data_IF_209582950108
#
_entry.id   IF_209582950108
#
_cell.length_a   1.000
_cell.length_b   1.000
_cell.length_c   1.000
_cell.angle_alpha   90.00
_cell.angle_beta   90.00
_cell.angle_gamma   90.00
#
_symmetry.space_group_name_H-M   'P 1'
#
loop_
_entity.id
_entity.type
_entity.pdbx_description
1 polymer ?
#
# COMPACT_ATOMS: atom_id res chain seq x y z
N UNK A 1 7.30 -9.43 -4.27
CA UNK A 1 6.28 -9.79 -5.04
C UNK A 1 5.31 -8.04 -5.10
N UNK A 2 4.93 -7.60 -6.18
CA UNK A 2 4.25 -6.88 -6.48
C UNK A 2 3.00 -7.73 -7.14
N UNK A 3 2.05 -7.64 -6.52
CA UNK A 3 0.63 -7.35 -7.58
C UNK A 3 -0.06 -6.31 -7.90
N UNK A 4 -0.53 -5.84 -8.73
CA UNK A 4 -0.98 -5.16 -9.38
C UNK A 4 -2.65 -5.09 -10.22
N UNK A 5 -3.17 -4.27 -10.73
CA UNK A 5 -4.27 -4.27 -10.96
C UNK A 5 -4.07 -4.25 -12.52
N UNK A 6 -4.12 -4.94 -13.22
CA UNK A 6 -3.88 -4.58 -15.09
C UNK A 6 -4.82 -5.17 -16.07
N UNK A 7 -5.24 -4.42 -16.84
CA UNK A 7 -6.06 -4.89 -18.27
C UNK A 7 -4.88 -5.34 -19.12
N UNK A 8 -4.64 -6.44 -19.39
CA UNK A 8 -4.08 -6.86 -20.27
C UNK A 8 -4.34 -6.88 -21.95
N UNK A 9 -5.25 -6.49 -22.26
CA UNK A 9 -5.77 -6.28 -23.53
C UNK A 9 -5.60 -4.66 -23.66
N UNK A 10 -5.68 -3.73 -23.26
CA UNK A 10 -5.96 -2.28 -23.41
C UNK A 10 -5.64 -1.35 -22.31
N UNK A 11 -5.91 0.25 -22.36
CA UNK A 11 -4.90 0.87 -21.29
C UNK A 11 -6.14 1.29 -20.62
N UNK A 12 -7.51 1.01 -21.16
CA UNK A 12 -8.75 1.26 -20.04
C UNK A 12 -8.98 0.64 -19.03
N UNK A 13 -9.35 1.03 -17.81
CA UNK A 13 -9.79 0.14 -16.84
C UNK A 13 -11.29 -0.25 -16.62
N UNK A 14 -10.61 -1.71 -17.24
CA UNK A 14 -11.62 -2.84 -17.53
C UNK A 14 -11.25 -4.41 -17.15
N UNK A 15 -11.82 -5.53 -17.32
CA UNK A 15 -11.09 -6.81 -17.70
C UNK A 15 -9.85 -6.78 -16.71
N UNK A 16 -10.29 -6.36 -15.29
CA UNK A 16 -8.77 -6.51 -14.63
C UNK A 16 -8.68 -8.07 -13.61
N UNK A 17 -7.19 -8.16 -14.35
CA UNK A 17 -6.51 -9.06 -13.93
C UNK A 17 -5.30 -9.00 -12.40
N UNK A 18 -4.77 -9.98 -11.86
CA UNK A 18 -3.72 -9.53 -11.53
C UNK A 18 -2.66 -9.77 -12.25
N UNK A 19 -2.02 -8.48 -12.76
CA UNK A 19 -0.13 -8.52 -12.79
C UNK A 19 0.58 -8.89 -11.59
N UNK A 20 1.54 -9.04 -12.10
CA UNK A 20 2.79 -9.50 -11.13
C UNK A 20 4.29 -9.23 -11.45
N UNK A 21 4.74 -8.66 -10.65
CA UNK A 21 6.65 -8.11 -10.95
C UNK A 21 6.89 -8.72 -9.53
N UNK A 22 7.89 -9.21 -9.58
CA UNK A 22 9.28 -9.26 -8.74
C UNK A 22 10.33 -8.47 -8.85
N UNK A 23 10.99 -7.83 -7.27
CA UNK A 23 12.14 -6.91 -7.30
C UNK A 23 13.10 -7.52 -6.31
N UNK A 24 14.53 -7.47 -6.03
CA UNK A 24 14.97 -7.85 -4.71
C UNK A 24 15.60 -6.40 -4.28
N UNK A 25 15.06 -5.23 -4.76
CA UNK A 25 15.17 -3.85 -4.42
C UNK A 25 14.51 -2.49 -4.20
N UNK A 26 13.37 -3.53 -4.66
CA UNK A 26 11.88 -2.80 -4.89
C UNK A 26 12.27 -1.06 -6.06
N UNK A 27 12.94 -1.13 -6.63
CA UNK A 27 13.57 -0.34 -7.65
C UNK A 27 13.67 -0.74 -9.36
N UNK A 28 14.29 -2.25 -9.21
CA UNK A 28 14.31 -2.89 -10.70
C UNK A 28 13.76 -3.79 -10.29
N UNK A 29 12.15 -3.81 -11.40
CA UNK A 29 11.28 -5.06 -11.58
C UNK A 29 11.37 -5.59 -12.68
N UNK A 30 10.91 -6.78 -12.41
CA UNK A 30 11.18 -8.00 -13.51
C UNK A 30 9.13 -8.33 -13.36
N UNK A 31 9.00 -8.01 -14.64
CA UNK A 31 6.88 -8.19 -14.62
C UNK A 31 7.36 -10.18 -15.18
N UNK A 32 5.99 -10.67 -14.71
CA UNK A 32 5.75 -11.98 -14.36
C UNK A 32 4.01 -11.91 -15.26
N UNK A 33 4.06 -13.34 -15.76
CA UNK A 33 2.90 -13.46 -15.84
C UNK A 33 1.82 -13.09 -14.92
N UNK A 34 0.75 -12.71 -15.44
CA UNK A 34 -1.41 -12.62 -14.82
C UNK A 34 -1.30 -13.56 -13.69
N UNK A 35 -1.56 -13.47 -12.55
CA UNK A 35 -1.94 -14.85 -11.62
C UNK A 35 -2.52 -14.77 -11.49
N UNK A 36 -3.76 -13.36 -11.25
CA UNK A 36 -5.12 -13.69 -11.27
C UNK A 36 -5.94 -13.70 -12.78
N UNK A 37 -6.64 -14.38 -13.24
CA UNK A 37 -7.90 -13.88 -14.19
C UNK A 37 -9.38 -13.53 -14.13
N UNK A 38 -10.19 -13.29 -14.41
CA UNK A 38 -11.66 -12.91 -14.79
C UNK A 38 -11.81 -14.63 -14.71
N UNK A 39 -13.34 -14.87 -13.82
CA UNK A 39 -13.81 -15.94 -13.57
C UNK A 39 -15.69 -15.77 -13.41
N UNK A 40 -16.37 -16.79 -13.26
CA UNK A 40 -17.50 -16.68 -13.57
C UNK A 40 -18.34 -15.70 -11.98
N UNK A 41 -16.96 -15.54 -11.19
CA UNK A 41 -17.12 -14.43 -10.29
C UNK A 41 -17.30 -13.00 -10.22
N UNK A 42 -16.57 -12.88 -11.38
CA UNK A 42 -16.08 -11.65 -12.02
C UNK A 42 -14.66 -11.24 -12.06
N UNK A 43 -14.44 -9.63 -12.20
CA UNK A 43 -13.00 -9.04 -12.45
C UNK A 43 -12.45 -9.43 -11.35
N UNK A 44 -11.25 -9.19 -11.32
CA UNK A 44 -10.13 -9.08 -9.64
C UNK A 44 -9.82 -8.04 -9.56
N UNK A 45 -10.45 -7.82 -8.16
CA UNK A 45 -10.53 -6.41 -7.81
C UNK A 45 -9.32 -6.52 -6.52
N UNK A 46 -9.13 -5.35 -5.92
CA UNK A 46 -8.25 -5.42 -4.75
C UNK A 46 -7.90 -6.70 -3.90
N UNK A 47 -7.33 -6.42 -3.38
CA UNK A 47 -6.82 -7.33 -2.47
C UNK A 47 -5.49 -7.51 -1.13
N UNK A 48 -4.62 -8.12 -1.14
CA UNK A 48 -3.94 -8.76 -0.06
C UNK A 48 -2.95 -10.38 -0.24
N UNK A 49 -1.86 -10.15 -0.23
CA UNK A 49 -1.19 -11.35 -0.14
C UNK A 49 -0.68 -11.71 1.06
N UNK A 50 -0.71 -13.35 1.97
CA UNK A 50 0.45 -13.30 2.78
C UNK A 50 0.81 -14.86 2.90
N UNK A 51 1.99 -15.13 3.49
CA UNK A 51 2.59 -16.17 3.81
C UNK A 51 1.78 -17.35 5.36
N UNK A 52 1.08 -18.24 4.89
CA UNK A 52 0.91 -19.26 5.49
C UNK A 52 1.89 -20.10 6.07
N UNK A 53 2.77 -19.20 7.36
CA UNK A 53 3.91 -19.60 7.55
C UNK A 53 3.27 -21.04 8.35
N UNK A 54 2.45 -21.26 9.05
CA UNK A 54 1.75 -22.28 9.80
C UNK A 54 0.87 -23.13 9.11
N UNK A 55 0.65 -23.45 8.06
CA UNK A 55 -0.04 -23.93 7.50
C UNK A 55 -1.56 -24.12 7.96
N UNK A 56 -2.41 -22.84 8.00
CA UNK A 56 -3.32 -23.04 8.71
C UNK A 56 -4.43 -23.26 7.80
N UNK A 57 -4.52 -22.94 6.49
CA UNK A 57 -5.57 -23.12 5.58
C UNK A 57 -5.06 -24.35 4.84
N UNK A 58 -4.18 -25.45 5.00
CA UNK A 58 -4.20 -26.80 4.33
C UNK A 58 -3.43 -27.08 3.28
N UNK A 59 -2.67 -26.00 2.62
CA UNK A 59 -2.20 -26.27 1.31
C UNK A 59 -0.91 -25.99 1.30
N UNK A 60 -0.47 -26.34 2.35
CA UNK A 60 1.46 -26.49 2.82
C UNK A 60 2.18 -25.10 3.29
N UNK A 61 2.50 -25.76 4.17
CA UNK A 61 3.70 -24.70 5.11
C UNK A 61 4.37 -23.71 4.05
N UNK A 62 4.06 -22.10 4.39
CA UNK A 62 4.53 -21.28 3.93
C UNK A 62 4.05 -21.14 2.35
N UNK A 63 2.69 -21.63 2.17
CA UNK A 63 1.57 -21.31 0.84
C UNK A 63 1.72 -20.10 1.15
N UNK A 64 1.73 -19.43 -0.53
CA UNK A 64 0.88 -17.80 -0.54
C UNK A 64 0.17 -17.49 -0.79
N UNK A 65 -0.80 -16.88 0.19
CA UNK A 65 -2.37 -16.95 -0.25
C UNK A 65 -2.63 -15.42 -0.59
N UNK A 66 -3.38 -15.34 -1.91
CA UNK A 66 -3.68 -14.17 -2.31
C UNK A 66 -5.20 -14.20 -1.36
N UNK A 67 -5.97 -13.05 -0.80
CA UNK A 67 -7.32 -12.38 -0.70
C UNK A 67 -7.91 -11.38 -1.23
N UNK A 68 -8.72 -11.57 -1.93
CA UNK A 68 -9.19 -10.65 -3.31
C UNK A 68 -10.52 -10.61 -3.27
N UNK A 69 -10.93 -9.05 -4.01
CA UNK A 69 -12.11 -8.97 -4.19
C UNK A 69 -12.76 -9.54 -5.95
N UNK A 70 -13.45 -10.48 -6.19
CA UNK A 70 -14.06 -10.34 -7.23
C UNK A 70 -15.56 -9.46 -7.72
N UNK A 71 -15.02 -9.11 -8.70
CA UNK A 71 -16.53 -7.55 -9.09
C UNK A 71 -17.13 -8.30 -10.15
N UNK A 72 -18.42 -9.10 -9.68
CA UNK A 72 -19.35 -9.51 -10.98
C UNK A 72 -20.34 -8.93 -10.42
N UNK A 73 -21.35 -9.58 -10.53
CA UNK A 73 -23.15 -9.33 -10.38
C UNK A 73 -22.99 -8.87 -8.38
N UNK A 74 -22.31 -9.33 -7.63
CA UNK A 74 -21.60 -9.06 -6.56
C UNK A 74 -20.46 -8.92 -6.31
N UNK A 75 -19.96 -7.81 -5.24
CA UNK A 75 -18.99 -8.52 -4.71
C UNK A 75 -18.31 -9.64 -4.05
N UNK A 76 -17.38 -10.27 -4.14
CA UNK A 76 -17.30 -11.29 -3.01
C UNK A 76 -16.23 -11.27 -2.79
N UNK A 77 -15.42 -11.50 -1.12
CA UNK A 77 -13.78 -12.09 -1.30
C UNK A 77 -13.62 -13.53 -1.52
N UNK A 78 -12.73 -13.71 -2.17
CA UNK A 78 -11.91 -15.05 -2.65
C UNK A 78 -10.29 -15.25 -2.47
N UNK A 79 -10.35 -16.64 -2.53
CA UNK A 79 -8.98 -17.00 -2.46
C UNK A 79 -8.03 -17.58 -3.33
N UNK A 80 -7.12 -17.45 -3.66
CA UNK A 80 -5.75 -18.15 -4.35
C UNK A 80 -4.93 -18.54 -3.85
N UNK A 81 -3.89 -19.56 -3.90
CA UNK A 81 -2.83 -20.04 -3.02
C UNK A 81 -2.31 -20.32 -4.08
N UNK A 82 -0.74 -20.25 -4.08
CA UNK A 82 0.87 -21.02 -4.58
C UNK A 82 1.41 -21.10 -3.50
N UNK A 83 2.26 -22.42 -4.25
CA UNK A 83 3.06 -23.37 -3.86
C UNK A 83 4.19 -23.35 -4.15
N UNK A 84 4.72 -22.56 -5.04
CA UNK A 84 5.66 -22.20 -5.84
C UNK A 84 6.37 -20.61 -5.98
N UNK A 85 5.79 -20.12 -4.62
CA UNK A 85 6.70 -19.01 -4.07
C UNK A 85 5.81 -18.12 -5.20
N UNK A 86 4.93 -18.06 -5.49
CA UNK A 86 3.76 -17.24 -5.98
C UNK A 86 4.25 -16.81 -7.74
N UNK A 87 4.37 -17.95 -8.48
CA UNK A 87 5.06 -18.01 -9.80
C UNK A 87 3.38 -18.29 -10.28
N UNK A 88 3.07 -19.32 -9.62
CA UNK A 88 1.63 -19.58 -10.35
C UNK A 88 0.51 -19.89 -8.89
N UNK A 89 -0.75 -19.21 -9.19
CA UNK A 89 -1.62 -19.28 -8.34
C UNK A 89 -3.12 -20.65 -8.66
N UNK A 90 -3.33 -21.28 -7.87
CA UNK A 90 -5.04 -22.03 -7.74
C UNK A 90 -5.65 -21.36 -7.27
N UNK A 91 -7.25 -20.73 -7.77
CA UNK A 91 -8.23 -20.56 -7.39
C UNK A 91 -8.95 -21.59 -6.50
N UNK A 92 -9.14 -21.34 -5.27
CA UNK A 92 -9.99 -21.83 -3.84
C UNK A 92 -11.02 -22.45 -4.63
N UNK A 93 -11.51 -23.86 -4.36
CA UNK A 93 -12.90 -24.44 -5.35
C UNK A 93 -14.32 -23.94 -4.31
N UNK A 94 -13.89 -23.69 -2.89
CA UNK A 94 -14.91 -23.13 -2.13
C UNK A 94 -15.17 -21.86 -2.03
N UNK A 95 -14.52 -20.90 -3.02
CA UNK A 95 -15.37 -19.42 -3.22
C UNK A 95 -16.72 -19.18 -3.66
N UNK A 96 -17.14 -18.41 -3.31
CA UNK A 96 -16.65 -17.21 -2.52
C UNK A 96 -16.81 -17.37 -0.93
N UNK A 97 -15.45 -16.89 -0.24
CA UNK A 97 -15.50 -17.48 1.24
C UNK A 97 -16.19 -16.21 2.31
N UNK A 98 -16.40 -14.92 1.27
CA UNK A 98 -16.89 -13.92 2.09
C UNK A 98 -17.28 -12.93 0.77
N UNK A 99 -18.95 -12.44 1.39
CA UNK A 99 -18.95 -11.49 0.53
C UNK A 99 -20.30 -10.06 1.40
N UNK A 100 -20.85 -9.32 0.79
CA UNK A 100 -20.97 -8.31 -0.31
C UNK A 100 -19.23 -7.69 0.61
N UNK A 101 -19.04 -6.57 -0.14
CA UNK A 101 -17.67 -5.37 0.22
C UNK A 101 -16.25 -5.79 -0.76
N UNK A 102 -14.95 -5.27 -0.29
CA UNK A 102 -14.72 -5.27 -1.17
C UNK A 102 -12.83 -4.80 -0.55
N UNK A 103 -12.05 -4.57 -1.18
CA UNK A 103 -10.56 -4.28 -0.85
C UNK A 103 -9.79 -4.88 0.28
N UNK A 104 -10.02 -6.64 0.45
CA UNK A 104 -9.44 -7.42 1.89
C UNK A 104 -7.80 -6.94 2.26
N UNK A 105 -7.80 -6.42 3.40
CA UNK A 105 -6.15 -6.15 4.03
C UNK A 105 -6.27 -7.38 4.86
N UNK A 106 -5.36 -8.35 4.94
CA UNK A 106 -5.18 -9.95 5.51
C UNK A 106 -3.70 -9.67 6.29
N UNK A 107 -3.65 -9.96 7.40
CA UNK A 107 -2.49 -10.08 8.47
C UNK A 107 -2.46 -10.82 9.09
N UNK A 108 -1.18 -11.39 9.92
CA UNK A 108 -1.49 -12.35 11.14
C UNK A 108 -1.47 -11.75 11.99
N UNK A 109 -2.12 -11.95 13.27
CA UNK A 109 -2.16 -11.60 14.71
C UNK A 109 -1.26 -12.18 15.66
N UNK A 110 -0.24 -12.56 15.95
CA UNK A 110 0.74 -13.28 16.62
C UNK A 110 -0.06 -13.69 18.01
N UNK A 111 -0.42 -12.53 18.83
CA UNK A 111 -0.79 -12.10 20.00
C UNK A 111 -2.19 -13.35 20.75
N UNK A 112 -2.85 -13.46 19.19
CA UNK A 112 -4.14 -14.03 19.60
C UNK A 112 -4.40 -15.61 18.51
N UNK A 113 -2.85 -15.98 17.57
CA UNK A 113 -3.19 -16.83 16.97
C UNK A 113 -3.90 -16.78 15.87
N UNK A 114 -4.34 -16.05 15.05
CA UNK A 114 -5.40 -15.69 13.98
C UNK A 114 -4.92 -14.82 12.85
N UNK A 115 -5.95 -14.85 12.24
CA UNK A 115 -5.73 -13.95 10.32
C UNK A 115 -6.38 -12.88 11.03
N UNK A 116 -6.52 -11.53 10.80
CA UNK A 116 -6.95 -10.56 10.81
C UNK A 116 -7.47 -10.13 9.35
N UNK A 117 -8.61 -9.78 9.35
CA UNK A 117 -9.13 -9.03 7.58
C UNK A 117 -9.68 -7.53 8.38
N UNK A 118 -9.34 -6.47 7.45
CA UNK A 118 -9.39 -5.65 7.14
C UNK A 118 -9.87 -5.40 5.99
N UNK A 119 -11.52 -4.98 6.13
CA UNK A 119 -12.46 -5.11 4.66
C UNK A 119 -13.14 -3.71 4.60
N UNK A 120 -13.39 -3.13 3.35
CA UNK A 120 -14.22 -1.84 3.17
C UNK A 120 -15.98 -2.41 2.88
N UNK A 121 -16.64 -1.52 3.56
CA UNK A 121 -18.22 -1.67 3.59
C UNK A 121 -18.38 -0.41 3.41
N UNK A 122 -19.08 -0.05 2.38
CA UNK A 122 -19.78 1.22 2.26
C UNK A 122 -19.31 2.56 2.96
N UNK A 123 -19.10 2.70 4.10
CA UNK A 123 -18.37 4.35 4.88
C UNK A 123 -17.63 3.30 5.81
N UNK A 124 -17.40 2.57 6.40
CA UNK A 124 -16.81 1.54 7.52
C UNK A 124 -15.48 0.18 6.98
N UNK A 125 -14.91 0.75 8.04
CA UNK A 125 -14.07 -1.07 7.78
C UNK A 125 -14.44 -1.87 8.81
N UNK A 126 -14.61 -3.19 8.42
CA UNK A 126 -15.27 -4.15 8.89
C UNK A 126 -13.85 -4.90 9.48
N UNK A 127 -13.77 -5.42 10.42
CA UNK A 127 -12.95 -6.59 11.37
C UNK A 127 -13.48 -7.63 11.65
N UNK A 128 -12.87 -8.71 10.67
CA UNK A 128 -13.13 -10.20 10.62
C UNK A 128 -12.14 -10.75 11.31
N UNK A 129 -11.99 -12.15 11.50
CA UNK A 129 -11.05 -12.74 12.54
C UNK A 129 -11.16 -14.57 11.57
N UNK A 130 -10.42 -15.30 11.03
CA UNK A 130 -9.92 -16.03 10.82
C UNK A 130 -8.73 -17.10 11.39
N UNK A 131 -8.98 -18.56 11.61
CA UNK A 131 -8.27 -19.39 11.94
C UNK A 131 -7.44 -20.10 10.70
N UNK A 132 -8.26 -20.19 9.78
CA UNK A 132 -8.03 -20.82 8.68
C UNK A 132 -7.99 -20.13 7.07
N UNK A 133 -7.93 -19.10 7.42
CA UNK A 133 -8.20 -18.19 6.07
C UNK A 133 -9.84 -18.58 4.85
N UNK A 134 -10.49 -19.28 5.08
CA UNK A 134 -11.20 -20.00 4.81
C UNK A 134 -12.42 -19.06 5.28
N UNK A 135 -12.87 -19.60 6.51
CA UNK A 135 -14.14 -18.78 7.52
C UNK A 135 -14.09 -17.56 8.57
N UNK A 136 -14.47 -16.48 8.15
CA UNK A 136 -14.51 -15.60 8.79
C UNK A 136 -15.51 -15.20 9.59
N UNK A 137 -15.21 -14.37 10.80
CA UNK A 137 -16.11 -14.14 11.66
C UNK A 137 -15.97 -13.02 11.88
N UNK A 138 -17.39 -11.88 12.11
CA UNK A 138 -17.18 -10.44 12.16
C UNK A 138 -17.16 -10.19 13.99
N UNK A 139 -15.91 -9.33 13.57
CA UNK A 139 -15.30 -8.92 15.19
C UNK A 139 -16.18 -7.60 15.15
N UNK A 140 -15.96 -6.51 14.33
CA UNK A 140 -16.09 -4.84 14.76
C UNK A 140 -16.08 -4.25 13.54
N UNK A 141 -16.09 -2.45 13.68
CA UNK A 141 -16.07 -1.77 12.31
C UNK A 141 -15.17 -0.66 13.00
N UNK A 142 -14.61 0.24 12.30
CA UNK A 142 -14.11 1.67 12.55
C UNK A 142 -15.03 2.38 11.61
N UNK A 143 -15.44 3.26 11.69
CA UNK A 143 -16.53 4.43 10.28
C UNK A 143 -15.12 5.42 10.06
N UNK A 144 -15.89 5.55 8.78
CA UNK A 144 -15.61 7.15 8.29
C UNK A 144 -14.25 6.60 7.28
N UNK A 145 -14.15 5.63 6.70
CA UNK A 145 -12.75 5.64 5.52
C UNK A 145 -13.94 4.66 4.72
N UNK A 146 -12.74 5.11 3.39
CA UNK A 146 -13.27 4.62 2.31
C UNK A 146 -12.05 4.19 1.57
N UNK A 147 -12.43 2.51 1.09
CA UNK A 147 -11.98 1.67 0.03
C UNK A 147 -10.19 1.37 0.76
N UNK A 148 -9.83 0.55 0.09
CA UNK A 148 -8.15 0.26 0.36
C UNK A 148 -8.09 0.05 1.96
N UNK A 149 -8.31 -0.81 2.78
CA UNK A 149 -8.01 -0.25 4.44
C UNK A 149 -6.67 -1.36 4.28
N UNK A 150 -5.77 -0.63 5.04
CA UNK A 150 -4.51 -0.87 5.94
C UNK A 150 -4.59 -1.14 7.25
N UNK A 151 -4.10 -1.85 7.91
CA UNK A 151 -4.02 -2.33 9.78
C UNK A 151 -2.47 -2.51 9.98
N UNK A 152 -2.24 -1.60 10.64
CA UNK A 152 -0.63 -2.65 11.25
C UNK A 152 -0.07 -1.64 12.28
N UNK A 153 1.18 -1.87 12.68
CA UNK A 153 1.64 -2.08 14.30
C UNK A 153 2.86 -1.37 13.80
N UNK A 154 2.99 0.28 14.26
CA UNK A 154 4.58 0.87 14.21
C UNK A 154 5.41 1.01 15.59
N UNK A 155 6.49 1.08 15.53
CA UNK A 155 7.37 2.30 17.03
C UNK A 155 7.06 3.43 16.76
N UNK A 156 6.60 4.34 17.90
CA UNK A 156 7.29 5.52 17.88
C UNK A 156 8.55 6.17 17.59
N UNK A 157 9.04 6.86 17.33
CA UNK A 157 10.20 7.35 17.53
C UNK A 157 11.53 6.27 16.91
N UNK A 158 10.82 4.95 16.36
CA UNK A 158 12.21 3.31 16.62
C UNK A 158 11.75 2.73 17.97
N UNK A 159 11.31 2.79 18.89
CA UNK A 159 11.56 2.15 20.14
C UNK A 159 9.95 1.18 20.20
N UNK A 160 10.58 -0.11 20.40
CA UNK A 160 10.25 -1.41 19.92
C UNK A 160 9.20 -1.60 21.60
N UNK A 161 9.44 -0.73 22.81
CA UNK A 161 8.83 -0.86 23.83
C UNK A 161 7.23 0.08 23.70
N UNK A 162 7.31 0.89 22.73
CA UNK A 162 6.35 2.33 22.33
C UNK A 162 5.98 2.27 20.92
N UNK A 163 4.74 1.24 20.97
CA UNK A 163 4.25 0.65 19.39
C UNK A 163 2.61 1.21 19.85
N UNK A 164 2.15 1.87 18.37
CA UNK A 164 1.35 1.85 18.17
C UNK A 164 0.74 1.62 16.69
N UNK A 165 -1.09 1.41 16.71
CA UNK A 165 -1.65 0.78 15.59
C UNK A 165 -2.04 2.35 14.53
N UNK A 166 -2.01 1.86 13.81
CA UNK A 166 -2.53 2.51 12.04
C UNK A 166 -3.43 1.86 11.55
N UNK A 167 -4.52 2.64 11.51
CA UNK A 167 -5.30 2.21 10.50
C UNK A 167 -5.53 3.69 9.24
N UNK A 168 -5.49 2.96 7.81
CA UNK A 168 -5.87 4.02 6.90
C UNK A 168 -6.42 3.66 5.81
N UNK A 169 -6.87 4.29 4.76
CA UNK A 169 -7.30 3.83 3.82
C UNK A 169 -7.25 4.62 2.56
N UNK A 170 -7.91 4.26 1.36
CA UNK A 170 -7.49 4.65 0.00
C UNK A 170 -6.82 6.32 -0.22
N UNK A 171 -7.65 7.13 0.23
CA UNK A 171 -7.21 8.59 0.70
C UNK A 171 -5.60 9.47 1.19
N UNK A 172 -5.46 8.16 1.38
CA UNK A 172 -4.56 8.69 3.02
C UNK A 172 -4.80 8.96 4.43
N UNK A 173 -6.31 9.14 4.75
CA UNK A 173 -7.00 9.44 5.59
C UNK A 173 -6.83 8.41 6.70
N UNK A 174 -5.85 8.67 8.22
CA UNK A 174 -5.54 7.50 8.64
C UNK A 174 -5.82 8.06 10.52
N UNK A 175 -5.98 6.84 11.57
CA UNK A 175 -5.98 7.07 12.67
C UNK A 175 -5.09 6.29 13.51
N UNK A 176 -4.23 7.18 14.70
CA UNK A 176 -3.26 6.26 15.52
C UNK A 176 -4.10 5.68 16.60
N UNK A 177 -4.05 4.30 17.30
CA UNK A 177 -4.95 3.50 18.30
C UNK A 177 -4.16 2.41 18.72
N UNK A 178 -4.76 1.84 18.95
CA UNK A 178 -4.54 0.19 19.62
C UNK A 178 -5.57 -0.81 18.99
N UNK A 179 -5.08 -1.62 18.86
CA UNK A 179 -5.98 -2.72 18.73
C UNK A 179 -5.34 -4.17 19.23
N UNK A 180 -6.42 -4.76 19.93
CA UNK A 180 -6.56 -6.39 20.79
C UNK A 180 -6.35 -7.43 19.42
N UNK A 181 -6.59 -7.80 18.39
CA UNK A 181 -6.86 -8.33 17.14
C UNK A 181 -8.16 -8.24 16.64
N UNK A 182 -9.38 -7.67 17.36
CA UNK A 182 -10.18 -7.71 17.35
C UNK A 182 -11.40 -6.04 16.70
N UNK A 183 -10.72 -5.26 18.12
CA UNK A 183 -11.30 -4.33 18.05
C UNK A 183 -10.54 -3.20 17.63
N UNK A 184 -10.16 -2.05 16.90
CA UNK A 184 -9.10 -1.12 16.96
C UNK A 184 -9.91 -0.21 17.57
N UNK A 185 -9.02 0.74 18.95
CA UNK A 185 -9.69 1.89 19.65
C UNK A 185 -8.84 2.88 19.28
N UNK A 186 -9.24 3.81 18.45
CA UNK A 186 -8.61 5.49 18.08
C UNK A 186 -8.46 5.74 19.48
N UNK A 187 -7.40 6.62 19.24
CA UNK A 187 -6.50 7.48 20.04
C UNK A 187 -6.49 8.80 19.85
N UNK A 188 -6.02 9.04 18.44
CA UNK A 188 -5.55 10.49 17.44
C UNK A 188 -6.36 10.34 16.16
N UNK A 189 -6.54 11.36 15.65
CA UNK A 189 -6.66 11.64 13.99
C UNK A 189 -8.33 11.85 14.29
N UNK A 190 -9.00 12.10 12.92
CA UNK A 190 -8.56 11.85 11.70
C UNK A 190 -7.33 12.92 10.67
N UNK A 191 -6.20 12.29 10.17
CA UNK A 191 -5.41 12.92 9.74
C UNK A 191 -4.97 12.44 8.51
N UNK A 192 -4.36 13.25 7.62
CA UNK A 192 -3.87 13.07 6.09
C UNK A 192 -1.89 12.60 6.54
N UNK A 193 -1.92 11.50 5.50
CA UNK A 193 -0.39 11.67 5.86
C UNK A 193 0.63 12.10 4.48
N UNK A 194 -0.15 12.01 3.21
CA UNK A 194 0.39 12.32 2.30
C UNK A 194 -0.71 13.59 0.96
N UNK A 195 -0.12 14.33 0.04
CA UNK A 195 -0.53 15.03 -0.76
C UNK A 195 -0.59 14.47 -2.06
N UNK A 196 -0.47 14.93 -3.27
CA UNK A 196 -0.87 14.76 -4.38
C UNK A 196 -0.94 13.64 -4.62
N UNK A 197 -0.88 13.11 -6.33
CA UNK A 197 -1.62 11.60 -6.89
C UNK A 197 -1.65 10.44 -6.60
N UNK A 198 -1.03 10.10 -4.93
CA UNK A 198 -1.09 8.86 -4.69
C UNK A 198 -2.30 8.36 -4.17
N UNK A 199 -3.20 7.46 -4.58
CA UNK A 199 -4.32 6.55 -3.96
C UNK A 199 -3.96 5.12 -3.65
N UNK A 200 -4.87 4.49 -2.63
CA UNK A 200 -5.07 3.23 -2.72
C UNK A 200 -4.30 2.67 -2.08
N UNK A 201 -3.03 3.31 -1.35
CA UNK A 201 -1.56 2.65 -1.01
C UNK A 201 -1.84 1.22 -0.28
N UNK A 202 -0.78 0.38 -0.48
CA UNK A 202 -1.15 -0.97 0.63
C UNK A 202 0.30 -1.03 0.85
N UNK A 203 0.69 -1.70 2.12
CA UNK A 203 1.62 -2.42 2.99
C UNK A 203 2.11 -3.53 2.19
N UNK A 204 3.54 -4.00 1.87
CA UNK A 204 3.35 -5.13 2.28
C UNK A 204 3.97 -6.15 3.01
N UNK A 205 3.55 -7.17 3.22
CA UNK A 205 3.52 -8.52 4.35
C UNK A 205 4.99 -8.80 4.08
N UNK A 206 5.57 -8.78 5.41
CA UNK A 206 6.83 -10.15 5.25
C UNK A 206 8.10 -9.35 4.59
N UNK A 207 8.87 -8.00 4.72
CA UNK A 207 9.80 -7.46 4.42
C UNK A 207 10.98 -7.58 5.02
N UNK A 208 11.63 -8.28 5.00
CA UNK A 208 13.18 -9.16 5.66
C UNK A 208 13.74 -8.07 7.18
N UNK A 209 13.83 -7.02 6.77
CA UNK A 209 14.27 -6.14 7.88
C UNK A 209 13.25 -5.81 8.33
N UNK A 210 11.96 -5.71 8.70
CA UNK A 210 11.07 -5.76 9.43
C UNK A 210 10.08 -4.01 9.23
N UNK A 211 10.81 -3.49 8.18
CA UNK A 211 10.26 -2.20 7.93
C UNK A 211 8.66 -2.28 7.40
N UNK A 212 8.34 -0.97 7.74
CA UNK A 212 6.67 -0.91 7.02
C UNK A 212 7.28 -0.10 5.82
N UNK A 213 7.48 -1.00 4.68
CA UNK A 213 7.09 -0.29 3.06
C UNK A 213 5.39 -0.42 2.54
N UNK A 214 5.25 0.71 1.99
CA UNK A 214 3.95 1.05 1.01
C UNK A 214 4.49 1.23 -0.57
N UNK A 215 3.43 0.74 -1.23
CA UNK A 215 3.89 1.36 -2.29
C UNK A 215 2.00 1.98 -3.25
N UNK A 216 2.12 3.17 -3.67
CA UNK A 216 0.69 3.24 -4.28
C UNK A 216 0.51 3.49 -5.80
N UNK A 217 -0.72 3.74 -5.80
CA UNK A 217 -1.17 4.20 -7.53
C UNK A 217 -0.94 5.35 -7.54
N UNK A 218 -0.14 5.81 -8.57
CA UNK A 218 0.01 7.31 -9.51
C UNK A 218 -1.02 7.54 -10.21
N UNK A 219 -2.03 8.12 -9.68
CA UNK A 219 -3.31 8.48 -10.39
C UNK A 219 -2.89 9.54 -11.73
N UNK A 220 -2.08 9.60 -12.57
CA UNK A 220 -1.19 10.31 -13.48
C UNK A 220 -1.57 9.32 -14.71
N UNK A 221 -2.34 10.30 -16.12
CA UNK A 221 -2.35 10.36 -17.25
C UNK A 221 -1.18 9.82 -18.19
N UNK A 222 -0.97 9.04 -19.19
CA UNK A 222 -0.34 8.90 -19.88
C UNK A 222 -0.41 8.35 -21.19
N UNK A 223 -0.74 9.68 -21.79
CA UNK A 223 -1.00 9.58 -23.33
C UNK A 223 -0.02 9.51 -24.04
N UNK A 224 -0.24 8.49 -25.15
CA UNK A 224 0.78 8.05 -25.95
C UNK A 224 1.60 6.67 -25.38
N UNK A 225 1.82 6.17 -24.17
CA UNK A 225 2.35 5.10 -23.91
C UNK A 225 1.04 3.88 -23.90
N UNK A 226 1.56 2.95 -24.34
CA UNK A 226 1.42 1.55 -24.23
C UNK A 226 0.61 1.33 -22.81
N UNK A 227 0.40 2.06 -21.69
CA UNK A 227 -0.03 1.59 -20.08
C UNK A 227 -1.24 2.88 -19.59
N UNK A 228 -1.84 3.18 -18.88
CA UNK A 228 -2.20 4.07 -18.37
C UNK A 228 -2.20 4.10 -16.77
N UNK A 229 -1.78 5.16 -16.40
CA UNK A 229 -1.51 5.33 -14.71
C UNK A 229 -0.15 4.19 -14.40
N UNK A 230 0.49 4.46 -13.15
CA UNK A 230 1.79 4.16 -12.47
C UNK A 230 1.77 3.39 -11.66
N UNK A 231 2.68 2.80 -10.80
CA UNK A 231 3.02 2.79 -9.29
C UNK A 231 3.89 3.61 -9.19
N UNK A 232 3.51 4.28 -7.94
CA UNK A 232 4.70 5.06 -7.17
C UNK A 232 5.97 4.62 -7.08
N UNK A 233 6.79 5.31 -6.93
CA UNK A 233 8.23 4.89 -5.74
C UNK A 233 7.73 4.45 -4.46
N UNK A 234 8.22 2.70 -4.14
CA UNK A 234 8.14 2.55 -2.55
C UNK A 234 8.45 3.62 -1.84
N UNK A 235 7.61 3.57 -0.23
CA UNK A 235 8.01 4.50 0.43
C UNK A 235 8.00 4.05 1.80
N UNK A 236 8.57 4.14 2.74
CA UNK A 236 8.28 4.06 4.39
C UNK A 236 8.07 4.53 5.19
N UNK A 237 7.33 3.85 6.13
CA UNK A 237 5.95 4.32 6.86
C UNK A 237 7.09 4.52 8.07
N UNK A 238 6.66 5.56 8.98
CA UNK A 238 7.24 5.28 10.61
C UNK A 238 6.09 6.39 11.19
N UNK A 239 6.52 5.85 12.72
CA UNK A 239 5.22 7.21 13.47
C UNK A 239 6.85 7.71 14.30
N UNK A 240 6.21 9.24 14.38
CA UNK A 240 7.10 10.03 14.99
C UNK A 240 6.76 11.37 16.04
N UNK A 241 7.23 11.39 17.14
CA UNK A 241 6.80 12.42 17.92
C UNK A 241 6.69 13.86 17.36
N UNK A 242 6.08 14.78 17.00
CA UNK A 242 6.12 16.14 16.45
C UNK A 242 5.35 17.01 17.82
N UNK A 243 5.67 18.22 17.63
CA UNK A 243 4.99 19.08 18.56
C UNK A 243 3.61 18.98 19.07
N UNK A 244 2.74 18.72 18.09
CA UNK A 244 1.59 18.36 17.97
C UNK A 244 0.83 16.84 18.55
N UNK A 245 1.94 16.44 18.79
CA UNK A 245 2.15 14.53 19.38
C UNK A 245 2.21 13.51 18.00
N UNK A 246 2.15 12.68 18.32
CA UNK A 246 2.42 11.07 17.44
C UNK A 246 1.99 11.62 15.90
N UNK A 247 2.62 11.35 14.75
CA UNK A 247 2.29 11.62 13.02
C UNK A 247 2.81 10.39 12.40
N UNK A 248 1.84 10.33 11.19
CA UNK A 248 2.50 9.17 10.90
C UNK A 248 3.46 9.98 9.58
N UNK A 249 4.84 9.04 9.08
CA UNK A 249 5.56 9.71 8.28
C UNK A 249 5.32 8.74 6.99
N UNK A 250 5.33 9.52 5.97
CA UNK A 250 5.81 8.85 4.65
C UNK A 250 7.05 8.92 3.77
N UNK A 251 8.52 8.28 3.82
CA UNK A 251 9.36 9.05 3.33
C UNK A 251 9.89 8.08 2.06
N UNK A 252 10.54 8.55 0.83
CA UNK A 252 10.91 7.60 0.17
C UNK A 252 12.07 6.09 0.57
N UNK A 253 11.98 5.27 -0.03
CA UNK A 253 12.51 4.94 0.33
C UNK A 253 14.07 4.93 0.29
N UNK A 254 14.94 4.16 1.32
CA UNK A 254 16.75 4.57 0.93
C UNK A 254 17.06 3.90 -0.37
N UNK A 255 16.59 3.14 -0.89
CA UNK A 255 17.07 2.47 -2.03
C UNK A 255 17.10 3.51 -3.48
N UNK A 256 16.37 4.31 -3.39
CA UNK A 256 16.23 5.28 -3.96
C UNK A 256 17.67 6.33 -4.52
N UNK A 257 18.62 6.16 -3.20
CA UNK A 257 19.67 6.66 -3.22
C UNK A 257 20.52 5.86 -4.87
N UNK A 258 20.54 4.32 -4.84
CA UNK A 258 20.83 3.54 -6.40
C UNK A 258 20.82 4.88 -7.51
N UNK A 259 19.71 5.49 -7.66
CA UNK A 259 19.26 5.77 -8.87
C UNK A 259 19.98 6.78 -9.11
N UNK A 260 20.49 7.61 -8.37
CA UNK A 260 21.53 8.95 -8.25
C UNK A 260 22.41 8.65 -9.09
N UNK A 261 22.39 9.94 -10.21
CA UNK A 261 23.61 10.33 -10.95
C UNK A 261 24.75 10.99 -10.74
N UNK A 262 24.00 12.32 -9.98
CA UNK A 262 24.66 13.66 -9.99
C UNK A 262 23.94 14.22 -8.33
N UNK A 263 24.86 14.82 -7.32
CA UNK A 263 24.39 15.25 -6.07
C UNK A 263 24.63 16.61 -6.12
N UNK A 264 23.49 17.51 -6.08
CA UNK A 264 23.94 18.89 -5.45
C UNK A 264 23.72 19.56 -4.73
N UNK A 265 24.20 20.41 -3.39
CA UNK A 265 24.18 21.09 -2.43
C UNK A 265 23.52 21.95 -2.82
N UNK A 266 22.82 23.16 -1.95
CA UNK A 266 22.53 24.34 -1.96
C UNK A 266 22.24 24.89 -0.88
N UNK A 267 23.36 24.50 0.24
CA UNK A 267 22.83 25.28 1.55
C UNK A 267 23.05 26.79 1.73
N UNK A 268 22.65 27.70 2.42
CA UNK A 268 22.40 29.31 2.71
C UNK A 268 22.57 29.85 1.58
N UNK A 269 21.70 29.99 0.79
CA UNK A 269 21.50 30.52 -0.90
C UNK A 269 20.23 31.33 -0.24
N UNK A 270 19.93 32.34 -1.19
CA UNK A 270 18.77 33.37 -1.24
C UNK A 270 18.16 32.11 -2.15
N UNK A 271 16.96 32.16 -2.65
CA UNK A 271 15.67 31.74 -3.23
C UNK A 271 16.16 31.85 -5.12
N UNK A 272 17.01 33.07 -5.04
CA UNK A 272 17.19 33.53 -6.53
C UNK A 272 18.51 32.79 -6.72
N UNK A 273 19.20 32.90 -5.95
CA UNK A 273 20.57 31.88 -6.32
C UNK A 273 20.48 30.43 -6.26
N UNK A 274 19.12 29.89 -5.48
CA UNK A 274 19.02 28.52 -5.81
C UNK A 274 18.31 28.66 -7.24
N UNK A 275 17.75 29.33 -7.69
CA UNK A 275 16.61 29.11 -9.00
C UNK A 275 17.96 29.24 -10.18
N UNK A 276 18.95 30.30 -10.06
CA UNK A 276 20.20 30.21 -10.78
C UNK A 276 20.53 29.06 -11.05
N UNK A 277 21.29 28.39 -10.01
CA UNK A 277 21.88 27.23 -9.92
C UNK A 277 21.06 25.82 -10.46
N UNK A 278 19.60 26.07 -10.14
CA UNK A 278 18.58 25.33 -10.80
C UNK A 278 18.58 25.08 -12.38
N UNK A 279 18.96 25.69 -12.79
CA UNK A 279 19.33 26.23 -14.42
C UNK A 279 20.18 25.46 -15.23
N UNK A 280 21.00 25.19 -14.21
CA UNK A 280 21.94 24.27 -15.01
C UNK A 280 21.31 22.64 -14.75
N UNK A 281 20.95 22.37 -13.83
CA UNK A 281 20.17 21.22 -14.23
C UNK A 281 19.18 20.79 -15.06
N UNK A 282 20.31 19.52 -15.96
CA UNK A 282 19.39 19.49 -17.45
C UNK A 282 18.93 18.19 -17.71
N UNK A 283 18.03 17.69 -16.56
CA UNK A 283 17.67 16.54 -16.35
C UNK A 283 16.02 16.48 -15.58
N UNK A 284 15.22 15.21 -16.11
CA UNK A 284 13.41 15.25 -15.94
C UNK A 284 13.70 14.78 -15.00
N UNK A 285 14.36 13.82 -14.07
CA UNK A 285 14.61 13.08 -13.27
C UNK A 285 15.08 13.51 -12.02
N UNK A 286 14.14 14.32 -10.85
CA UNK A 286 14.90 15.00 -9.80
C UNK A 286 14.50 14.50 -8.56
N UNK A 287 15.20 14.13 -7.42
CA UNK A 287 15.00 13.88 -5.88
C UNK A 287 15.18 15.06 -5.48
N UNK A 288 14.55 15.76 -4.65
CA UNK A 288 14.94 17.09 -3.97
C UNK A 288 14.73 16.80 -2.56
N UNK A 289 15.16 17.10 -1.59
CA UNK A 289 15.03 17.18 0.07
C UNK A 289 15.52 18.85 -0.01
N UNK A 290 14.69 18.99 0.83
CA UNK A 290 14.84 20.84 1.40
C UNK A 290 13.94 20.90 2.26
N UNK A 291 15.24 21.54 3.03
CA UNK A 291 14.76 22.59 4.46
C UNK A 291 14.37 23.61 4.47
N UNK A 292 13.01 23.89 4.51
CA UNK A 292 13.15 25.56 4.14
C UNK A 292 12.02 25.87 5.43
N UNK A 293 12.41 27.35 6.19
CA UNK A 293 12.28 28.39 6.73
C UNK A 293 10.44 29.29 6.22
N UNK A 294 9.38 29.09 6.70
CA UNK A 294 8.50 29.73 5.95
C UNK A 294 8.03 30.57 7.26
N UNK A 295 7.78 31.73 6.76
CA UNK A 295 7.51 32.89 7.70
C UNK A 295 5.86 33.16 7.28
N UNK A 296 4.77 32.87 8.47
CA UNK A 296 3.72 33.10 8.46
C UNK A 296 3.14 33.84 7.18
N UNK A 297 2.51 33.18 6.60
CA UNK A 297 1.04 33.71 5.45
C UNK A 297 1.99 33.65 3.95
N UNK A 298 3.84 32.98 4.23
CA UNK A 298 3.97 32.23 3.07
C UNK A 298 3.95 31.04 2.18
N UNK A 299 4.10 30.56 1.51
CA UNK A 299 3.78 29.18 0.72
C UNK A 299 5.28 29.00 -0.25
N UNK A 300 5.57 27.86 -0.88
CA UNK A 300 6.11 27.05 -1.44
C UNK A 300 6.04 26.81 -2.91
N UNK A 301 5.93 27.43 -3.77
CA UNK A 301 5.74 26.55 -5.50
C UNK A 301 7.38 26.49 -5.94
N UNK A 302 6.52 24.95 -6.52
CA UNK A 302 7.71 24.52 -7.61
C UNK A 302 7.39 24.71 -8.58
N UNK A 303 7.94 25.46 -9.51
CA UNK A 303 7.62 24.87 -10.97
C UNK A 303 8.38 24.06 -11.87
N UNK A 304 8.25 22.94 -12.55
CA UNK A 304 8.84 22.29 -13.51
C UNK A 304 8.92 22.43 -15.01
N UNK A 305 9.15 22.81 -15.65
CA UNK A 305 9.32 23.38 -17.16
C UNK A 305 9.91 21.94 -17.74
N UNK A 306 8.82 21.07 -17.64
CA UNK A 306 9.93 19.86 -18.96
C UNK A 306 9.01 19.03 -19.85
N UNK A 307 9.30 18.69 -20.56
CA UNK A 307 8.18 17.85 -21.10
C UNK A 307 8.55 16.35 -21.34
N UNK A 308 7.22 15.79 -20.92
CA UNK A 308 7.18 14.82 -20.57
C UNK A 308 7.42 13.63 -21.92
#
# INVERSE_FOLDING_TARGET
HLFYQHNPYEVEWENMHWGHAVSRDLLHWKELNDVLQPDTLGTMFSGSAVIDRNNTAGWGQDAMVAIYTAAGKKMTQNLAYSTDNGRTFSKYSGNPILGPDRDPKVFWYAPAQRWVMALYNENYIAIYNSRDLKRWEYKSRVKGFFECPELFELPVDGNAQNKKWVIYAASGTYMIGRFNGSVFTPEKGKYHYHTGVQYAAQTYNNTPDGRRLQIGWGRVAAPGMPFNQLMLFPTELSLRTTTEGVRLFCNPISEIRQLHRAHYSMGGLSVQEVNEKLKSIKTPLIHAIMDVEIDKGLGLEIFYQGKI
#
